data_IF_442289494490
#
_entry.id   IF_442289494490
#
_cell.length_a   1.000
_cell.length_b   1.000
_cell.length_c   1.000
_cell.angle_alpha   90.00
_cell.angle_beta   90.00
_cell.angle_gamma   90.00
#
_symmetry.space_group_name_H-M   'P 1'
#
loop_
_entity.id
_entity.type
_entity.pdbx_description
1 polymer ?
#
# COMPACT_ATOMS: atom_id res chain seq x y z
N UNK A 1 -59.38 -23.95 -27.83
CA UNK A 1 -58.46 -23.17 -28.14
C UNK A 1 -57.67 -22.85 -27.34
N UNK A 2 -56.62 -23.30 -26.40
CA UNK A 2 -55.89 -23.44 -24.85
C UNK A 2 -55.21 -22.01 -25.11
N UNK A 3 -55.24 -21.40 -24.22
CA UNK A 3 -54.50 -20.10 -23.84
C UNK A 3 -53.54 -20.55 -22.91
N UNK A 4 -52.19 -20.90 -22.98
CA UNK A 4 -51.16 -20.40 -22.21
C UNK A 4 -50.61 -19.40 -21.43
N UNK A 5 -50.88 -18.94 -20.45
CA UNK A 5 -50.45 -17.96 -19.04
C UNK A 5 -48.85 -18.20 -19.17
N UNK A 6 -47.72 -17.62 -19.40
CA UNK A 6 -46.50 -17.64 -19.13
C UNK A 6 -45.97 -16.95 -18.08
N UNK A 7 -46.20 -16.84 -16.77
CA UNK A 7 -45.41 -16.03 -15.58
C UNK A 7 -44.08 -16.29 -15.70
N UNK A 8 -43.83 -14.71 -16.27
CA UNK A 8 -41.99 -14.88 -15.60
C UNK A 8 -41.79 -14.30 -14.21
N UNK A 9 -41.50 -15.22 -14.05
CA UNK A 9 -41.12 -14.94 -12.38
C UNK A 9 -39.47 -14.06 -12.24
N UNK A 10 -39.55 -13.04 -12.20
CA UNK A 10 -38.04 -11.92 -12.33
C UNK A 10 -37.66 -12.33 -10.86
N UNK A 11 -36.98 -13.15 -10.50
CA UNK A 11 -36.13 -13.68 -8.98
C UNK A 11 -35.17 -12.30 -9.58
N UNK A 12 -35.30 -11.12 -8.93
CA UNK A 12 -33.97 -10.18 -8.28
C UNK A 12 -33.36 -10.88 -7.06
N UNK A 13 -32.38 -11.47 -7.87
CA UNK A 13 -31.41 -12.02 -6.70
C UNK A 13 -30.63 -10.90 -6.44
N UNK A 14 -30.75 -10.63 -5.33
CA UNK A 14 -30.30 -9.02 -4.36
C UNK A 14 -28.63 -9.40 -4.47
N UNK A 15 -27.67 -8.95 -5.48
CA UNK A 15 -26.35 -9.32 -5.50
C UNK A 15 -25.83 -9.24 -4.15
N UNK A 16 -25.61 -9.92 -3.41
CA UNK A 16 -24.83 -9.84 -2.13
C UNK A 16 -23.54 -8.64 -2.40
N UNK A 17 -23.52 -7.59 -1.28
CA UNK A 17 -22.66 -6.57 -1.56
C UNK A 17 -20.87 -7.32 -1.00
N UNK A 18 -20.60 -7.91 -2.06
CA UNK A 18 -19.58 -8.22 -1.36
C UNK A 18 -18.27 -7.32 -1.60
N UNK A 19 -18.25 -6.91 -0.15
CA UNK A 19 -17.14 -5.92 0.37
C UNK A 19 -16.26 -7.20 0.59
N UNK A 20 -14.85 -7.12 -0.62
CA UNK A 20 -14.01 -7.55 -0.72
C UNK A 20 -13.01 -7.77 0.20
N UNK A 21 -12.82 -9.04 0.82
CA UNK A 21 -11.59 -9.08 1.72
C UNK A 21 -10.45 -8.12 1.59
N UNK A 22 -10.19 -7.71 2.27
CA UNK A 22 -8.45 -6.42 2.44
C UNK A 22 -7.04 -7.84 1.96
N UNK A 23 -7.03 -7.35 1.47
CA UNK A 23 -5.60 -8.07 0.90
C UNK A 23 -4.45 -7.49 1.64
N UNK A 24 -3.57 -7.79 2.68
CA UNK A 24 -2.48 -7.22 2.98
C UNK A 24 -1.48 -7.29 2.06
N UNK A 25 -0.86 -6.66 1.59
CA UNK A 25 0.44 -5.86 0.79
C UNK A 25 1.27 -6.41 1.17
N UNK A 26 1.71 -6.27 2.48
CA UNK A 26 2.60 -5.97 2.90
C UNK A 26 2.77 -7.96 3.81
N UNK A 27 3.35 -8.72 3.25
CA UNK A 27 3.96 -10.19 3.19
C UNK A 27 4.18 -10.46 4.34
N UNK A 28 4.05 -11.81 5.03
CA UNK A 28 4.80 -12.44 5.98
C UNK A 28 5.84 -12.97 5.18
N UNK A 29 7.32 -12.93 4.93
CA UNK A 29 8.64 -13.63 4.39
C UNK A 29 9.70 -12.36 3.24
N UNK A 30 9.90 -11.13 3.89
CA UNK A 30 10.62 -10.34 3.46
C UNK A 30 9.78 -9.27 1.75
N UNK A 31 10.39 -9.43 0.68
CA UNK A 31 9.74 -8.50 -0.12
C UNK A 31 8.78 -9.63 -0.86
N UNK A 32 8.03 -10.45 -0.52
CA UNK A 32 7.13 -11.16 -1.25
C UNK A 32 6.14 -10.06 -1.71
N UNK A 33 5.34 -10.79 -3.14
CA UNK A 33 4.36 -9.87 -3.17
C UNK A 33 5.14 -8.07 -4.24
N UNK A 34 6.05 -8.21 -3.94
CA UNK A 34 7.17 -7.47 -5.01
C UNK A 34 7.56 -7.77 -6.11
N UNK A 35 7.58 -6.84 -7.36
CA UNK A 35 8.40 -7.79 -8.51
C UNK A 35 9.37 -6.85 -8.60
N UNK A 36 10.53 -7.64 -9.14
CA UNK A 36 12.05 -7.04 -9.70
C UNK A 36 12.67 -6.98 -8.83
N UNK A 37 13.75 -6.27 -9.04
CA UNK A 37 14.78 -5.64 -8.07
C UNK A 37 14.33 -4.77 -6.71
N UNK A 38 14.21 -4.96 -5.95
CA UNK A 38 13.88 -4.48 -4.85
C UNK A 38 14.54 -3.85 -4.04
N UNK A 39 15.79 -3.27 -4.66
CA UNK A 39 16.69 -2.79 -3.98
C UNK A 39 17.31 -3.38 -2.51
N UNK A 40 18.02 -2.11 -1.55
CA UNK A 40 17.83 -2.52 -0.61
C UNK A 40 16.73 -2.29 0.77
N UNK A 41 15.72 -2.22 0.00
CA UNK A 41 14.46 -2.28 0.98
C UNK A 41 14.41 -4.09 1.97
N UNK A 42 14.11 -3.12 3.02
CA UNK A 42 13.82 -4.49 3.99
C UNK A 42 12.88 -4.06 5.05
N UNK A 43 12.70 -5.63 5.05
CA UNK A 43 11.21 -6.17 6.01
C UNK A 43 11.49 -6.02 7.62
N UNK A 44 10.73 -5.33 8.10
CA UNK A 44 10.79 -4.97 9.60
C UNK A 44 9.80 -5.51 10.33
N UNK A 45 9.74 -6.04 12.30
CA UNK A 45 8.92 -5.64 12.36
C UNK A 45 8.41 -4.35 13.31
N UNK A 46 9.02 -3.60 13.73
CA UNK A 46 9.34 -2.52 13.99
C UNK A 46 10.20 -1.17 13.63
N UNK A 47 9.97 0.37 13.51
CA UNK A 47 10.40 1.03 13.17
C UNK A 47 10.16 2.12 13.90
N UNK A 48 11.03 2.94 14.42
CA UNK A 48 10.79 4.44 14.53
C UNK A 48 12.00 5.35 14.06
N UNK A 49 11.50 6.65 14.41
CA UNK A 49 12.14 7.45 14.11
C UNK A 49 13.98 7.43 14.86
N UNK A 50 14.81 7.98 14.12
CA UNK A 50 16.19 7.59 14.35
C UNK A 50 16.50 8.25 16.11
N UNK A 51 17.31 7.92 17.04
CA UNK A 51 17.35 8.21 18.64
C UNK A 51 18.20 9.36 18.67
N UNK A 52 19.24 9.39 17.47
CA UNK A 52 20.03 10.25 17.00
C UNK A 52 20.32 11.24 16.32
N UNK A 53 18.82 11.94 15.65
CA UNK A 53 18.01 13.07 15.53
C UNK A 53 18.44 13.11 13.94
N UNK A 54 19.14 11.73 13.19
CA UNK A 54 19.50 12.00 11.86
C UNK A 54 18.44 11.38 11.13
N UNK A 55 17.94 11.65 9.87
CA UNK A 55 17.00 11.56 8.74
C UNK A 55 16.78 9.89 8.41
N UNK A 56 17.42 9.09 9.44
CA UNK A 56 17.24 7.72 9.10
C UNK A 56 15.72 7.33 9.96
N UNK A 57 15.90 5.95 9.57
CA UNK A 57 14.63 5.39 10.71
C UNK A 57 15.20 4.03 11.38
N UNK A 58 15.27 3.62 12.23
CA UNK A 58 15.85 2.47 12.82
C UNK A 58 14.59 2.06 13.07
N UNK A 59 15.25 0.56 13.00
CA UNK A 59 14.60 -0.58 12.84
C UNK A 59 14.91 -1.47 14.09
N UNK A 60 14.02 -2.35 14.46
CA UNK A 60 14.48 -3.97 14.85
C UNK A 60 15.04 -4.56 13.63
N UNK A 61 15.56 -5.73 14.86
CA UNK A 61 15.73 -7.02 13.83
C UNK A 61 14.75 -7.22 12.36
N UNK A 62 15.34 -7.85 11.72
CA UNK A 62 14.56 -8.49 10.15
C UNK A 62 13.48 -9.02 10.52
N UNK A 63 12.24 -8.60 9.92
CA UNK A 63 10.67 -9.27 10.61
C UNK A 63 9.81 -8.94 8.90
N UNK A 64 8.75 -9.18 10.34
CA UNK A 64 7.38 -8.59 9.25
C UNK A 64 6.66 -8.02 9.58
N UNK A 65 6.02 -6.65 8.16
CA UNK A 65 4.85 -5.95 8.74
C UNK A 65 5.37 -4.58 8.35
N UNK A 66 6.54 -3.84 8.42
CA UNK A 66 7.21 -2.91 7.93
C UNK A 66 8.23 -2.61 6.94
N UNK A 67 7.87 -1.69 5.96
CA UNK A 67 8.91 -1.92 4.72
C UNK A 67 9.91 -0.50 4.57
N UNK A 68 11.51 -0.80 5.30
CA UNK A 68 11.85 0.46 5.42
C UNK A 68 12.95 1.17 3.92
N UNK A 69 13.08 2.05 3.54
CA UNK A 69 13.80 2.74 2.64
C UNK A 69 15.45 2.02 2.19
N UNK A 70 15.52 1.16 2.33
CA UNK A 70 17.22 0.58 3.32
C UNK A 70 17.62 1.69 4.37
N UNK A 71 19.09 1.28 4.81
CA UNK A 71 19.50 2.22 5.70
C UNK A 71 20.19 3.38 5.55
N UNK A 72 20.22 3.97 4.37
CA UNK A 72 20.41 5.18 3.68
C UNK A 72 19.52 6.04 3.52
N UNK A 73 17.68 5.52 3.60
CA UNK A 73 17.03 5.88 3.04
C UNK A 73 16.95 6.49 1.73
N UNK A 74 17.64 5.97 0.77
CA UNK A 74 17.63 6.19 -0.69
C UNK A 74 17.60 4.48 -1.35
N UNK A 75 16.96 4.47 -2.20
CA UNK A 75 16.68 3.08 -3.14
C UNK A 75 15.75 3.29 -4.08
N UNK A 76 15.35 1.91 -5.35
CA UNK A 76 14.69 2.23 -6.07
C UNK A 76 13.46 2.00 -5.19
N UNK A 77 12.16 2.19 -6.41
CA UNK A 77 10.49 2.28 -6.14
C UNK A 77 10.52 0.80 -6.17
N UNK A 78 9.40 0.08 -5.20
CA UNK A 78 8.41 -0.66 -5.19
C UNK A 78 7.52 -1.03 -5.90
N UNK A 79 6.92 -1.80 -6.36
CA UNK A 79 6.45 -2.20 -7.14
C UNK A 79 5.63 -3.51 -6.98
N UNK A 80 4.31 -3.48 -6.89
CA UNK A 80 3.53 -4.78 -6.55
C UNK A 80 3.23 -5.40 -7.63
N UNK A 81 3.48 -7.49 -7.23
CA UNK A 81 2.93 -8.01 -8.43
C UNK A 81 1.41 -7.79 -8.42
N UNK A 82 0.95 -7.35 -7.15
CA UNK A 82 -0.70 -7.27 -7.92
C UNK A 82 -0.95 -6.25 -8.57
N UNK A 83 -1.63 -6.31 -9.47
CA UNK A 83 -2.32 -5.08 -10.17
C UNK A 83 -4.12 -5.41 -10.29
N UNK A 84 -4.10 -3.84 -9.80
CA UNK A 84 -5.79 -3.35 -9.66
C UNK A 84 -6.44 -2.33 -11.12
N UNK A 85 -7.73 -2.46 -10.42
CA UNK A 85 -8.41 -1.49 -11.16
C UNK A 85 -8.91 -0.68 -10.51
N UNK A 86 -10.41 -0.52 -10.12
CA UNK A 86 -10.75 0.11 -8.97
C UNK A 86 -10.47 -0.61 -7.48
N UNK A 87 -10.07 0.19 -6.52
CA UNK A 87 -9.67 -0.29 -4.89
C UNK A 87 -9.81 0.36 -3.85
N UNK A 88 -10.00 -0.05 -3.18
CA UNK A 88 -9.63 0.61 -1.85
C UNK A 88 -8.62 0.35 -0.99
N UNK A 89 -7.70 1.34 -0.95
CA UNK A 89 -6.37 1.22 -0.04
C UNK A 89 -6.15 1.72 0.89
N UNK A 90 -5.74 1.11 2.18
CA UNK A 90 -5.39 1.60 3.18
C UNK A 90 -3.67 1.24 3.76
N UNK A 91 -3.04 2.59 4.07
CA UNK A 91 -1.88 2.97 3.81
C UNK A 91 -1.36 3.43 5.27
N UNK A 92 -0.23 3.36 5.92
CA UNK A 92 0.42 3.65 6.85
C UNK A 92 1.91 4.19 6.78
N UNK A 93 2.14 5.07 6.92
CA UNK A 93 3.54 5.79 6.68
C UNK A 93 4.36 6.38 7.73
N UNK A 94 5.25 6.32 8.02
CA UNK A 94 6.21 7.13 8.56
C UNK A 94 7.61 7.40 7.94
N UNK A 95 7.76 9.17 8.06
CA UNK A 95 8.31 9.77 6.79
C UNK A 95 9.62 10.69 7.84
N UNK A 96 11.07 10.57 7.89
CA UNK A 96 11.79 11.41 8.45
C UNK A 96 11.76 13.01 8.16
N UNK A 97 11.87 13.90 8.79
CA UNK A 97 11.99 15.15 9.02
C UNK A 97 13.08 15.62 7.09
N UNK A 98 12.19 16.32 6.44
CA UNK A 98 12.03 17.12 5.03
C UNK A 98 12.69 15.90 4.15
N UNK A 99 11.65 14.63 4.14
CA UNK A 99 12.12 13.64 3.59
C UNK A 99 10.71 14.00 2.63
N UNK A 100 10.80 13.15 1.67
CA UNK A 100 10.06 13.02 0.48
C UNK A 100 9.99 11.21 -0.09
N UNK A 101 8.64 11.00 -0.21
CA UNK A 101 7.92 9.74 -1.50
C UNK A 101 7.20 9.80 -2.04
N UNK A 102 6.46 8.51 -2.35
CA UNK A 102 4.78 9.20 -2.98
C UNK A 102 4.36 7.66 -2.75
N UNK A 103 2.68 7.31 -3.03
CA UNK A 103 2.07 5.87 -2.90
C UNK A 103 1.67 6.22 -4.53
N UNK A 104 2.03 5.14 -5.90
CA UNK A 104 1.53 4.99 -7.35
C UNK A 104 0.13 4.27 -7.22
N UNK A 105 -0.72 4.47 -7.84
CA UNK A 105 -1.37 3.80 -8.17
C UNK A 105 -1.44 3.64 -9.79
N UNK A 106 -1.79 2.43 -10.04
CA UNK A 106 -1.39 2.10 -11.56
C UNK A 106 0.00 2.72 -12.23
N UNK A 107 1.14 2.91 -11.16
CA UNK A 107 2.36 2.97 -11.61
C UNK A 107 2.60 4.58 -12.35
N UNK A 108 1.36 5.49 -12.33
CA UNK A 108 1.55 6.77 -13.18
C UNK A 108 0.75 7.93 -11.90
N UNK A 109 -0.49 7.48 -10.63
CA UNK A 109 -0.85 8.60 -10.68
C UNK A 109 -0.20 8.34 -9.17
N UNK A 110 0.25 9.29 -8.85
CA UNK A 110 0.75 9.63 -7.47
C UNK A 110 -0.11 9.98 -6.22
N UNK A 111 -0.18 9.88 -4.97
CA UNK A 111 -0.62 10.24 -3.95
C UNK A 111 0.89 10.60 -2.94
N UNK A 112 1.15 11.81 -3.12
CA UNK A 112 2.23 12.67 -2.48
C UNK A 112 2.43 12.47 -0.93
N UNK A 113 3.43 12.07 -0.22
CA UNK A 113 4.53 11.81 0.47
C UNK A 113 5.52 12.88 1.12
N UNK A 114 4.80 13.52 2.00
CA UNK A 114 6.03 14.50 1.78
C UNK A 114 5.94 14.95 3.56
N UNK A 115 6.90 15.06 4.15
CA UNK A 115 7.34 16.04 5.36
C UNK A 115 6.87 17.68 5.12
N UNK A 116 5.77 17.77 5.54
CA UNK A 116 5.13 19.18 5.47
C UNK A 116 4.50 19.38 6.93
N UNK A 117 5.01 18.58 7.65
CA UNK A 117 4.73 19.25 9.34
C UNK A 117 5.16 20.72 9.85
N UNK A 118 4.60 21.61 9.81
CA UNK A 118 5.10 23.22 10.28
C UNK A 118 5.11 24.05 8.81
N UNK A 119 4.80 23.20 8.10
CA UNK A 119 5.07 24.44 6.57
C UNK A 119 3.61 24.75 5.99
N UNK A 120 3.74 26.07 5.67
CA UNK A 120 2.50 26.96 5.47
C UNK A 120 2.36 26.66 4.17
N UNK A 121 2.61 26.75 3.66
CA UNK A 121 2.40 26.19 1.94
C UNK A 121 3.58 24.97 1.10
N UNK A 122 3.37 23.95 1.76
CA UNK A 122 3.66 22.72 0.72
C UNK A 122 3.71 22.75 -0.46
N UNK A 123 4.86 21.93 -1.31
CA UNK A 123 4.75 22.44 -2.62
C UNK A 123 5.72 20.88 -3.17
#
# INVERSE_FOLDING_TARGET
MRYSITILLLLLLGAPSMAGEWIHLIQKGGMKGWHGDTGTWKNFSEAWAAKDGSKKIDTSDEGSGILVNGPDGKTVNLFSEMEHGDLEAKIEFMVPPESNSGVYFMGRYEVQVLDSWGEENPT
#
